data_IF_565795006522
#
_entry.id   IF_565795006522
#
_cell.length_a   1.000
_cell.length_b   1.000
_cell.length_c   1.000
_cell.angle_alpha   90.00
_cell.angle_beta   90.00
_cell.angle_gamma   90.00
#
_symmetry.space_group_name_H-M   'P 1'
#
loop_
_entity.id
_entity.type
_entity.pdbx_description
1 polymer ?
#
# COMPACT_ATOMS: atom_id res chain seq x y z
N UNK A 1 4.72 -19.68 -55.66
CA UNK A 1 5.40 -20.58 -54.10
C UNK A 1 5.60 -19.45 -52.99
N UNK A 2 5.30 -20.43 -52.25
CA UNK A 2 5.71 -19.86 -50.45
C UNK A 2 5.01 -18.69 -49.97
N UNK A 3 4.76 -18.38 -48.50
CA UNK A 3 4.55 -18.57 -47.33
C UNK A 3 5.43 -18.39 -46.79
N UNK A 4 5.69 -17.19 -45.80
CA UNK A 4 4.87 -17.37 -44.58
C UNK A 4 5.45 -16.06 -43.88
N UNK A 5 4.43 -15.78 -42.55
CA UNK A 5 3.41 -16.04 -41.59
C UNK A 5 3.47 -14.58 -40.51
N UNK A 6 1.89 -14.87 -40.04
CA UNK A 6 1.59 -13.93 -39.45
C UNK A 6 1.62 -13.83 -38.12
N UNK A 7 2.53 -13.17 -37.14
CA UNK A 7 3.05 -13.49 -35.99
C UNK A 7 2.01 -12.98 -34.86
N UNK A 8 0.76 -13.63 -34.66
CA UNK A 8 0.25 -13.50 -33.41
C UNK A 8 0.89 -13.72 -32.16
N UNK A 9 0.84 -12.51 -31.54
CA UNK A 9 1.74 -12.88 -30.18
C UNK A 9 0.26 -12.95 -28.87
N UNK A 10 0.79 -13.91 -28.26
CA UNK A 10 -0.37 -14.77 -27.46
C UNK A 10 -0.99 -13.71 -26.25
N UNK A 11 -2.38 -14.24 -26.05
CA UNK A 11 -2.67 -13.91 -24.54
C UNK A 11 -2.13 -14.30 -23.78
N UNK A 12 -1.74 -14.12 -22.69
CA UNK A 12 -1.31 -14.39 -22.02
C UNK A 12 -2.35 -14.93 -20.43
N UNK A 13 -3.12 -15.94 -20.97
CA UNK A 13 -4.61 -16.47 -19.78
C UNK A 13 -3.47 -17.55 -19.11
N UNK A 14 -3.46 -16.23 -17.63
CA UNK A 14 -3.23 -17.03 -16.52
C UNK A 14 -4.18 -17.80 -15.89
N UNK A 15 -4.70 -19.15 -16.37
CA UNK A 15 -5.23 -19.78 -15.54
C UNK A 15 -4.50 -20.72 -14.34
N UNK A 16 -5.32 -20.46 -13.45
CA UNK A 16 -5.01 -21.65 -11.89
C UNK A 16 -6.37 -21.99 -11.67
N UNK A 17 -5.73 -23.62 -12.45
CA UNK A 17 -6.90 -24.50 -12.05
C UNK A 17 -7.20 -25.16 -10.85
N UNK A 18 -8.53 -25.77 -10.53
CA UNK A 18 -9.19 -25.36 -9.59
C UNK A 18 -8.72 -26.83 -8.60
N UNK A 19 -7.98 -26.52 -7.28
CA UNK A 19 -7.57 -27.18 -5.97
C UNK A 19 -8.80 -26.19 -5.23
N UNK A 20 -9.69 -26.76 -4.39
CA UNK A 20 -10.72 -26.88 -3.41
C UNK A 20 -9.79 -26.98 -2.15
N UNK A 21 -8.74 -26.07 -1.84
CA UNK A 21 -8.26 -26.00 -0.34
C UNK A 21 -8.93 -24.63 0.62
N UNK A 22 -8.61 -25.04 1.80
CA UNK A 22 -9.24 -24.38 2.97
C UNK A 22 -7.52 -23.42 3.12
N UNK A 23 -7.48 -22.41 1.59
CA UNK A 23 -6.50 -21.56 1.87
C UNK A 23 -6.43 -20.28 2.79
N UNK A 24 -5.91 -20.38 4.30
CA UNK A 24 -5.68 -19.21 5.10
C UNK A 24 -6.55 -17.88 4.10
N UNK A 25 -6.98 -16.58 4.93
CA UNK A 25 -7.23 -15.58 4.20
C UNK A 25 -6.12 -14.48 4.22
N UNK A 26 -5.67 -13.61 3.56
CA UNK A 26 -4.94 -13.04 3.41
C UNK A 26 -4.77 -11.58 4.42
N UNK A 27 -4.18 -11.18 5.25
CA UNK A 27 -4.23 -10.52 6.34
C UNK A 27 -4.36 -8.66 5.46
N UNK A 28 -4.59 -8.76 4.53
CA UNK A 28 -4.47 -7.09 4.03
C UNK A 28 -5.79 -7.35 3.23
N UNK A 29 -6.01 -8.03 2.20
CA UNK A 29 -7.32 -8.40 1.10
C UNK A 29 -8.71 -8.90 1.43
N UNK A 30 -8.16 -9.37 2.74
CA UNK A 30 -8.55 -10.75 2.79
C UNK A 30 -9.48 -12.10 1.99
N UNK A 31 -9.00 -11.99 0.87
CA UNK A 31 -9.20 -13.37 -0.11
C UNK A 31 -8.40 -14.55 0.43
N UNK A 32 -8.88 -15.41 -0.56
CA UNK A 32 -7.63 -16.48 -0.48
C UNK A 32 -6.38 -16.25 -0.72
N UNK A 33 -5.26 -16.94 0.50
CA UNK A 33 -3.82 -16.86 0.33
C UNK A 33 -3.89 -18.23 -0.03
N UNK A 34 -2.34 -18.39 -0.46
CA UNK A 34 -2.17 -20.06 -0.17
C UNK A 34 -2.01 -20.95 1.25
N UNK A 35 -1.77 -22.19 1.06
CA UNK A 35 -1.89 -23.05 2.08
C UNK A 35 -1.25 -22.75 3.38
N UNK A 36 -0.09 -21.70 3.42
CA UNK A 36 0.44 -21.70 4.49
C UNK A 36 1.16 -20.26 4.36
N UNK A 37 0.45 -19.45 3.70
CA UNK A 37 0.92 -17.88 3.53
C UNK A 37 -0.40 -17.06 4.14
N UNK A 38 -0.19 -15.97 5.10
CA UNK A 38 -0.83 -14.75 5.42
C UNK A 38 -1.05 -14.09 4.55
N UNK A 39 -0.15 -13.81 3.51
CA UNK A 39 -0.48 -12.74 2.48
C UNK A 39 -0.72 -12.94 0.97
N UNK A 40 -1.60 -12.98 0.20
CA UNK A 40 -1.55 -13.12 -0.97
C UNK A 40 -0.47 -12.94 -2.11
N UNK A 41 -0.57 -13.10 -3.53
CA UNK A 41 0.75 -12.67 -4.08
C UNK A 41 0.24 -11.47 -4.67
N UNK A 42 -0.94 -11.03 -4.84
CA UNK A 42 -1.01 -9.07 -5.00
C UNK A 42 -1.20 -8.53 -3.89
N UNK A 43 -0.60 -8.55 -2.59
CA UNK A 43 -0.24 -7.71 -2.06
C UNK A 43 0.99 -8.07 -1.39
N UNK A 44 1.56 -9.07 -1.66
CA UNK A 44 2.85 -8.61 -1.48
C UNK A 44 3.43 -8.29 -2.40
N UNK A 45 3.12 -8.05 -4.03
CA UNK A 45 3.80 -6.96 -5.07
C UNK A 45 3.54 -5.63 -4.58
N UNK A 46 2.17 -5.00 -3.37
CA UNK A 46 2.13 -3.92 -3.24
C UNK A 46 2.84 -3.57 -1.54
N UNK A 47 3.44 -4.78 -1.27
CA UNK A 47 4.00 -5.00 0.06
C UNK A 47 5.96 -4.13 -0.63
N UNK A 48 6.38 -5.10 -1.45
CA UNK A 48 7.56 -4.66 -1.99
C UNK A 48 7.72 -3.66 -2.51
N UNK A 49 6.73 -3.13 -3.35
CA UNK A 49 6.78 -1.18 -3.71
C UNK A 49 7.25 -0.68 -2.58
N UNK A 50 6.13 -0.51 -1.32
CA UNK A 50 5.86 0.11 0.00
C UNK A 50 7.14 -0.01 0.41
N UNK A 51 7.80 -1.46 1.00
CA UNK A 51 9.18 -1.39 1.30
C UNK A 51 10.20 -0.89 1.34
N UNK A 52 10.34 -0.92 -0.46
CA UNK A 52 11.50 0.00 -0.98
C UNK A 52 11.57 1.38 -1.26
N UNK A 53 10.54 2.54 -1.28
CA UNK A 53 10.31 3.29 -1.19
C UNK A 53 9.81 4.25 0.14
N UNK A 54 9.80 3.59 1.19
CA UNK A 54 9.02 3.73 2.17
C UNK A 54 9.90 4.72 2.74
N UNK A 55 8.86 6.18 3.01
CA UNK A 55 9.86 7.61 3.57
C UNK A 55 9.87 8.60 2.05
N UNK A 56 10.19 7.36 0.82
CA UNK A 56 10.39 8.66 -0.03
C UNK A 56 9.52 8.36 -0.86
N UNK A 57 8.43 8.16 -1.12
CA UNK A 57 7.53 8.92 -1.93
C UNK A 57 6.35 9.15 -1.22
N UNK A 58 5.72 10.10 -1.40
CA UNK A 58 4.14 10.64 -1.10
C UNK A 58 2.92 9.15 -1.46
N UNK A 59 1.79 9.78 -0.28
CA UNK A 59 0.39 8.88 -0.54
C UNK A 59 -0.17 9.05 -2.28
N UNK A 60 -0.10 9.64 -3.04
CA UNK A 60 -0.21 9.62 -4.57
C UNK A 60 1.02 9.28 -5.51
N UNK A 61 1.88 9.04 -5.25
CA UNK A 61 3.28 8.70 -5.71
C UNK A 61 3.13 6.68 -5.55
N UNK A 62 2.80 6.88 -4.22
CA UNK A 62 2.37 5.31 -3.92
C UNK A 62 1.40 4.51 -4.59
N UNK A 63 0.03 5.43 -4.95
CA UNK A 63 -1.16 5.31 -6.02
C UNK A 63 -0.76 4.80 -7.05
N UNK A 64 -0.09 5.49 -7.78
CA UNK A 64 0.22 5.56 -9.24
C UNK A 64 1.08 4.54 -9.29
N UNK A 65 2.07 3.80 -8.73
CA UNK A 65 3.23 2.78 -8.68
C UNK A 65 1.74 1.22 -8.16
N UNK A 66 1.18 1.57 -7.52
CA UNK A 66 0.18 0.84 -7.19
C UNK A 66 -0.79 0.13 -8.69
N UNK A 67 -1.49 0.84 -9.00
CA UNK A 67 -2.56 1.38 -10.07
C UNK A 67 -1.44 0.44 -11.25
N UNK A 68 -0.24 0.91 -11.56
CA UNK A 68 0.85 0.15 -12.68
C UNK A 68 0.92 -1.35 -12.42
N UNK A 69 0.80 -1.51 -11.30
CA UNK A 69 0.69 -3.09 -10.89
C UNK A 69 -0.26 -4.53 -12.08
N UNK A 70 -1.33 -3.20 -12.16
CA UNK A 70 -2.54 -4.18 -12.68
C UNK A 70 -3.00 -4.73 -12.09
N UNK A 71 -3.13 -4.80 -10.64
CA UNK A 71 -4.41 -5.09 -9.52
C UNK A 71 -5.43 -3.97 -9.73
N UNK A 72 -6.57 -5.03 -9.76
CA UNK A 72 -7.84 -4.43 -9.43
C UNK A 72 -8.11 -2.81 -7.90
N UNK A 73 -8.42 -1.93 -8.48
CA UNK A 73 -8.66 -0.79 -7.83
C UNK A 73 -9.50 -1.31 -5.92
N UNK A 74 -10.08 -2.19 -6.02
CA UNK A 74 -10.47 -2.14 -4.79
C UNK A 74 -9.90 -3.26 -4.07
N UNK A 75 -8.98 -3.53 -4.71
CA UNK A 75 -7.68 -4.55 -3.77
C UNK A 75 -6.88 -3.92 -3.29
N UNK A 76 -6.58 -2.70 -4.50
CA UNK A 76 -5.31 -1.55 -3.55
C UNK A 76 -5.87 -1.06 -3.01
N UNK A 77 -7.14 -0.71 -2.80
CA UNK A 77 -8.10 0.37 -1.75
C UNK A 77 -8.02 -0.99 -0.23
N UNK A 78 -8.42 -2.00 -0.40
CA UNK A 78 -8.44 -3.44 0.94
C UNK A 78 -6.92 -2.98 1.11
N UNK A 79 -6.14 -3.01 0.36
CA UNK A 79 -4.45 -3.31 0.74
C UNK A 79 -3.92 -1.97 1.76
N UNK A 80 -4.76 -0.96 1.30
CA UNK A 80 -4.14 0.30 2.09
C UNK A 80 -4.84 1.11 2.89
N UNK A 81 -6.51 0.46 3.47
CA UNK A 81 -7.30 0.19 4.25
C UNK A 81 -7.06 -0.64 5.14
N UNK A 82 -6.14 -2.09 4.76
CA UNK A 82 -5.88 -2.52 6.25
C UNK A 82 -4.95 -1.97 7.33
N UNK A 83 -4.90 -2.54 8.44
CA UNK A 83 -4.45 -2.28 9.56
C UNK A 83 -3.56 -3.80 9.91
N UNK A 84 -2.65 -4.16 9.14
CA UNK A 84 -2.75 -5.90 9.64
C UNK A 84 -1.89 -5.44 11.46
N UNK A 85 -1.27 -4.98 11.48
CA UNK A 85 -0.15 -4.23 12.72
C UNK A 85 -0.65 -3.90 13.88
N UNK A 86 -1.86 -3.37 13.65
CA UNK A 86 -2.57 -2.62 14.62
C UNK A 86 -2.27 -1.00 14.96
N UNK A 87 -1.00 -0.69 14.10
CA UNK A 87 -0.22 0.01 14.27
C UNK A 87 -1.23 1.79 13.69
N UNK A 88 -2.35 1.80 12.57
CA UNK A 88 -3.13 2.28 11.42
C UNK A 88 -2.80 1.42 10.27
N UNK A 89 -3.68 2.20 9.39
CA UNK A 89 -3.50 1.31 7.92
C UNK A 89 -2.73 2.01 7.35
N UNK A 90 -2.27 0.99 6.16
CA UNK A 90 -1.00 0.91 5.24
C UNK A 90 -0.95 2.40 5.16
N UNK A 91 -2.03 3.06 4.62
CA UNK A 91 -2.15 4.76 4.11
C UNK A 91 -1.57 5.29 5.31
N UNK A 92 -1.91 5.32 6.24
CA UNK A 92 -1.75 5.91 7.83
C UNK A 92 -0.24 6.26 7.92
N UNK A 93 0.31 4.22 7.68
CA UNK A 93 1.63 4.06 7.57
C UNK A 93 2.81 5.31 6.63
N UNK A 94 2.44 5.26 5.67
CA UNK A 94 3.14 5.97 4.53
C UNK A 94 3.06 7.58 4.84
N UNK A 95 1.82 8.04 5.39
CA UNK A 95 1.68 9.31 5.65
C UNK A 95 2.53 9.89 6.95
N UNK A 96 2.90 8.90 7.86
CA UNK A 96 3.99 9.47 8.74
C UNK A 96 5.04 8.87 8.50
N UNK A 97 5.53 8.27 7.36
CA UNK A 97 6.86 7.94 6.97
C UNK A 97 7.13 9.09 6.28
N UNK A 98 6.60 9.62 5.36
CA UNK A 98 6.63 10.98 4.71
C UNK A 98 6.54 11.92 5.62
N UNK A 99 5.55 12.26 6.46
CA UNK A 99 6.13 13.15 7.60
C UNK A 99 7.48 13.15 8.35
N UNK A 100 7.68 11.78 8.57
CA UNK A 100 9.05 11.57 9.71
C UNK A 100 10.34 12.36 8.57
N UNK A 101 10.45 11.91 7.22
CA UNK A 101 11.60 12.61 6.56
C UNK A 101 11.44 13.96 5.97
N UNK A 102 10.15 14.33 6.25
CA UNK A 102 9.82 15.90 5.71
C UNK A 102 10.81 16.53 7.01
N UNK A 103 10.09 16.68 8.34
CA UNK A 103 10.67 16.71 9.72
C UNK A 103 12.44 16.19 9.66
N UNK A 104 13.01 15.37 9.55
CA UNK A 104 14.33 15.36 9.43
C UNK A 104 14.66 15.66 8.62
N UNK A 105 14.44 16.14 7.07
CA UNK A 105 14.92 17.44 6.11
C UNK A 105 14.86 18.38 6.94
N UNK A 106 14.34 19.09 7.46
CA UNK A 106 14.37 20.17 8.53
C UNK A 106 15.08 20.36 9.56
N UNK A 107 15.81 19.43 10.11
CA UNK A 107 16.84 19.16 11.07
C UNK A 107 15.73 18.38 12.41
N UNK A 108 14.29 18.65 12.53
CA UNK A 108 13.91 18.04 13.72
C UNK A 108 13.50 16.76 13.46
N UNK A 109 14.20 16.13 14.29
CA UNK A 109 14.17 14.88 14.59
C UNK A 109 12.60 13.97 15.55
N UNK A 110 11.25 14.51 15.38
CA UNK A 110 9.94 14.07 15.05
C UNK A 110 10.36 12.38 14.78
N UNK A 111 10.52 12.01 15.32
CA UNK A 111 9.90 10.56 15.69
C UNK A 111 8.50 10.57 16.11
N UNK A 112 7.48 11.07 14.64
CA UNK A 112 5.98 10.77 14.88
C UNK A 112 5.69 9.38 14.81
N UNK A 113 5.20 8.93 15.16
CA UNK A 113 4.64 7.23 14.76
C UNK A 113 3.18 7.56 14.78
N UNK A 114 3.16 6.14 13.71
CA UNK A 114 1.98 6.04 13.29
C UNK A 114 0.50 5.85 14.56
N UNK A 115 0.61 5.50 15.63
CA UNK A 115 -0.07 6.16 16.95
C UNK A 115 -0.32 7.48 17.20
N UNK A 116 0.76 8.26 16.98
CA UNK A 116 0.14 9.67 17.63
C UNK A 116 -0.49 10.51 16.43
N UNK A 117 -0.56 9.73 15.26
CA UNK A 117 -1.35 10.46 13.99
C UNK A 117 -2.35 10.07 14.72
N UNK A 118 -2.93 9.02 14.90
CA UNK A 118 -4.09 8.05 15.14
C UNK A 118 -4.60 8.92 16.37
N UNK A 119 -3.49 9.16 17.07
CA UNK A 119 -4.37 9.71 18.24
C UNK A 119 -5.10 11.60 17.90
N UNK A 120 -3.64 12.18 17.12
CA UNK A 120 -4.14 13.82 16.40
C UNK A 120 -5.54 13.34 15.90
N UNK A 121 -5.74 12.66 14.94
CA UNK A 121 -7.27 12.16 14.17
C UNK A 121 -8.32 11.84 15.77
N UNK A 122 -7.89 11.36 16.53
CA UNK A 122 -8.99 11.31 17.42
C UNK A 122 -9.57 12.58 18.45
N UNK A 123 -8.39 13.26 18.41
CA UNK A 123 -8.68 14.83 19.51
C UNK A 123 -9.22 15.98 18.66
N UNK A 124 -9.22 15.27 17.37
CA UNK A 124 -10.27 16.87 16.58
C UNK A 124 -9.26 17.65 16.40
N UNK A 125 -7.68 18.14 17.08
CA UNK A 125 -7.24 19.34 17.19
C UNK A 125 -6.37 19.69 16.16
N UNK A 126 -6.88 19.75 14.71
CA UNK A 126 -6.49 20.05 13.48
C UNK A 126 -6.82 21.89 13.42
N UNK A 127 -6.96 22.69 14.37
CA UNK A 127 -7.00 24.05 14.72
C UNK A 127 -6.10 24.61 14.23
N UNK A 128 -5.34 24.40 15.84
CA UNK A 128 -4.13 25.02 16.42
C UNK A 128 -2.96 25.03 15.38
N UNK A 129 -3.14 24.59 14.21
CA UNK A 129 -1.60 24.45 13.75
C UNK A 129 -1.64 25.55 12.35
N UNK A 130 -2.52 25.84 12.13
CA UNK A 130 -3.12 27.43 11.36
C UNK A 130 -2.80 29.31 11.77
N UNK A 131 -2.51 28.62 13.16
CA UNK A 131 -2.63 30.31 13.97
C UNK A 131 -1.05 30.93 13.58
N UNK A 132 -0.48 31.97 12.74
CA UNK A 132 0.53 32.60 13.39
C UNK A 132 0.83 33.35 14.57
N UNK A 133 1.43 33.09 15.98
CA UNK A 133 1.50 34.23 16.87
C UNK A 133 1.23 35.37 16.24
N UNK A 134 0.41 36.19 16.77
CA UNK A 134 0.23 37.93 16.17
C UNK A 134 1.20 38.54 17.52
N UNK A 135 1.70 39.17 16.90
CA UNK A 135 2.53 40.55 17.68
C UNK A 135 2.17 40.95 18.81
#
# INVERSE_FOLDING_TARGET
MMTTLIRKRSSFTFQPGAAKVFGMRCRYCYERAGWFRRVCAGCRRLLAIYTRHRGQLGLLQFLDLFIDTGLPQEKIEAFMNADPSGRGSVKDQITADMSTELLGAMGVNARQTAHDVKQLRRQGNWRGMGERPDE
#
